data_IF_668987737326
#
_entry.id   IF_668987737326
#
_cell.length_a   1.000
_cell.length_b   1.000
_cell.length_c   1.000
_cell.angle_alpha   90.00
_cell.angle_beta   90.00
_cell.angle_gamma   90.00
#
_symmetry.space_group_name_H-M   'P 1'
#
loop_
_entity.id
_entity.type
_entity.pdbx_description
1 polymer ?
#
# COMPACT_ATOMS: atom_id res chain seq x y z
N UNK A 1 6.62 9.54 6.42
CA UNK A 1 5.69 10.63 5.74
C UNK A 1 5.06 10.62 7.14
N UNK A 2 4.35 12.11 7.65
CA UNK A 2 3.51 12.28 8.68
C UNK A 2 1.97 12.07 7.71
N UNK A 3 1.18 12.05 8.91
CA UNK A 3 -0.04 11.52 8.18
C UNK A 3 -0.68 12.82 8.09
N UNK A 4 -1.42 13.92 7.25
CA UNK A 4 -1.40 14.99 7.03
C UNK A 4 -2.93 14.58 7.91
N UNK A 5 -3.65 14.17 8.26
CA UNK A 5 -5.11 14.50 8.87
C UNK A 5 -4.59 14.40 10.54
N UNK A 6 -4.00 13.66 10.94
CA UNK A 6 -3.72 13.58 12.77
C UNK A 6 -1.86 13.80 12.61
N UNK A 7 -1.42 13.97 12.23
CA UNK A 7 0.15 13.73 12.67
C UNK A 7 1.11 12.89 12.88
N UNK A 8 0.08 11.92 13.00
CA UNK A 8 1.08 10.56 13.23
C UNK A 8 1.81 9.92 12.19
N UNK A 9 3.30 9.01 12.72
CA UNK A 9 3.40 8.24 11.07
C UNK A 9 3.00 7.14 10.06
N UNK A 10 3.31 7.79 9.29
CA UNK A 10 2.62 6.82 8.01
C UNK A 10 3.54 5.28 7.78
N UNK A 11 2.74 4.31 7.59
CA UNK A 11 3.41 3.02 6.78
C UNK A 11 3.70 2.89 5.83
N UNK A 12 4.56 2.37 5.27
CA UNK A 12 4.97 2.40 3.78
C UNK A 12 4.34 0.88 3.98
N UNK A 13 3.80 0.75 2.50
CA UNK A 13 3.48 -0.75 2.19
C UNK A 13 3.02 -0.33 0.43
N UNK A 14 2.69 -1.89 -0.12
CA UNK A 14 2.94 -2.25 -1.25
C UNK A 14 0.98 -2.94 -1.71
N UNK A 15 0.64 -2.59 -2.78
CA UNK A 15 -0.46 -3.08 -2.80
C UNK A 15 -0.35 -4.05 -3.93
N UNK A 16 -1.71 -5.35 -3.72
CA UNK A 16 -1.23 -6.91 -4.23
C UNK A 16 -2.37 -7.18 -4.67
N UNK A 17 -2.74 -7.13 -5.94
CA UNK A 17 -4.05 -7.85 -6.05
C UNK A 17 -3.96 -9.43 -5.86
N UNK A 18 -5.60 -9.67 -5.08
CA UNK A 18 -5.50 -11.35 -5.21
C UNK A 18 -6.87 -11.52 -5.84
N UNK A 19 -7.40 -12.97 -5.59
CA UNK A 19 -8.42 -13.80 -5.82
C UNK A 19 -9.85 -12.90 -5.32
N UNK A 20 -9.83 -12.05 -4.04
CA UNK A 20 -11.03 -11.28 -3.85
C UNK A 20 -11.03 -9.88 -3.78
N UNK A 21 -10.15 -9.31 -4.07
CA UNK A 21 -9.70 -7.57 -4.25
C UNK A 21 -8.16 -7.41 -3.99
N UNK A 22 -8.12 -6.07 -3.72
CA UNK A 22 -6.97 -5.49 -3.46
C UNK A 22 -6.46 -5.04 -2.04
N UNK A 23 -5.45 -6.04 -1.56
CA UNK A 23 -4.71 -6.05 -0.42
C UNK A 23 -3.42 -5.47 -0.18
N UNK A 24 -3.49 -4.35 0.80
CA UNK A 24 -2.49 -3.48 1.19
C UNK A 24 -1.53 -4.54 2.43
N UNK A 25 -0.03 -4.61 2.07
CA UNK A 25 0.12 -4.85 3.02
C UNK A 25 1.66 -3.98 3.22
N UNK A 26 2.29 -3.89 4.53
CA UNK A 26 3.93 -3.60 4.92
C UNK A 26 4.70 -3.75 4.02
N UNK A 27 5.64 -3.30 3.32
CA UNK A 27 6.96 -3.28 2.64
C UNK A 27 8.01 -3.49 4.17
N UNK A 28 7.91 -3.58 5.37
CA UNK A 28 8.86 -4.33 5.89
C UNK A 28 8.78 -6.02 6.13
N UNK A 29 7.16 -6.44 6.07
CA UNK A 29 6.89 -7.65 5.30
C UNK A 29 7.62 -8.48 4.61
N UNK A 30 7.37 -7.26 3.31
CA UNK A 30 8.23 -7.66 2.00
C UNK A 30 9.55 -8.31 1.96
N UNK A 31 10.79 -7.28 2.92
CA UNK A 31 11.45 -7.04 3.09
C UNK A 31 11.67 -8.46 4.08
N UNK A 32 10.92 -8.86 4.88
CA UNK A 32 11.63 -10.22 5.41
C UNK A 32 10.77 -11.42 4.88
N UNK A 33 9.96 -11.57 4.32
CA UNK A 33 9.40 -12.60 3.56
C UNK A 33 9.08 -12.99 1.70
N UNK A 34 9.96 -13.83 1.57
CA UNK A 34 9.09 -13.78 -0.11
C UNK A 34 8.12 -14.08 -0.26
N UNK A 35 7.10 -14.60 0.15
CA UNK A 35 5.89 -14.63 0.14
C UNK A 35 4.81 -14.35 0.60
N UNK A 36 3.53 -14.19 -0.37
CA UNK A 36 2.45 -13.21 0.08
C UNK A 36 2.54 -14.07 1.23
N UNK A 37 1.36 -12.49 2.28
CA UNK A 37 0.51 -13.39 3.81
C UNK A 37 -0.31 -13.89 3.76
N UNK A 38 -0.38 -15.48 3.65
CA UNK A 38 -1.70 -16.12 3.52
C UNK A 38 -2.12 -16.49 4.72
N UNK A 39 -1.60 -17.03 5.96
CA UNK A 39 -1.76 -17.20 6.76
C UNK A 39 -2.31 -15.93 7.83
N UNK A 40 -3.46 -16.90 9.35
CA UNK A 40 -3.84 -15.56 10.07
C UNK A 40 -2.51 -14.43 10.44
N UNK A 41 -1.53 -15.45 10.65
CA UNK A 41 -0.43 -14.94 11.90
C UNK A 41 0.58 -14.19 10.73
N UNK A 42 0.45 -14.07 9.13
CA UNK A 42 1.41 -13.89 8.77
C UNK A 42 0.23 -12.63 8.08
N UNK A 43 -1.03 -12.76 8.03
CA UNK A 43 -1.66 -11.25 8.13
C UNK A 43 -1.71 -9.93 8.93
N UNK A 44 -1.42 -10.61 9.91
CA UNK A 44 -1.43 -9.36 11.06
C UNK A 44 0.21 -8.92 11.08
N UNK A 45 1.21 -9.48 10.84
CA UNK A 45 2.36 -9.13 11.19
C UNK A 45 2.74 -8.22 9.72
N UNK A 46 2.02 -8.51 8.88
CA UNK A 46 2.43 -7.55 7.48
C UNK A 46 1.47 -6.21 7.69
N UNK A 47 0.88 -6.57 9.10
CA UNK A 47 -0.42 -5.35 9.03
C UNK A 47 -1.87 -5.06 7.51
N UNK A 48 -1.92 -6.27 6.71
CA UNK A 48 -2.53 -6.49 6.19
C UNK A 48 -4.33 -6.57 5.94
N UNK A 49 -5.05 -5.53 5.05
CA UNK A 49 -6.32 -5.19 4.99
C UNK A 49 -6.73 -5.45 3.85
N UNK A 50 -7.70 -5.41 3.45
CA UNK A 50 -8.21 -5.36 1.80
C UNK A 50 -8.88 -4.05 1.94
N UNK A 51 -8.49 -3.48 0.57
CA UNK A 51 -9.47 -1.91 0.36
C UNK A 51 -10.18 -3.15 -1.09
N UNK A 52 -11.72 -2.33 -0.25
CA UNK A 52 -12.74 -2.91 -1.02
C UNK A 52 -12.93 -1.59 -2.39
N UNK A 53 -12.27 -1.55 -3.13
CA UNK A 53 -11.88 -0.74 -3.87
C UNK A 53 -13.20 -0.61 -4.45
N UNK A 54 -14.09 0.45 -5.14
CA UNK A 54 -14.70 0.70 -6.17
C UNK A 54 -13.77 0.56 -7.62
N UNK A 55 -14.40 0.98 -9.21
CA UNK A 55 -13.69 0.77 -10.11
C UNK A 55 -12.21 1.48 -10.40
N UNK A 56 -11.53 1.67 -9.15
CA UNK A 56 -9.78 2.50 -9.33
C UNK A 56 -9.09 0.90 -10.20
N UNK A 57 -8.31 1.57 -11.06
CA UNK A 57 -7.36 0.54 -11.30
C UNK A 57 -5.99 1.47 -10.69
N UNK A 58 -5.22 0.18 -9.79
CA UNK A 58 -4.15 0.71 -9.35
C UNK A 58 -2.63 0.19 -10.01
N UNK A 59 -1.79 1.19 -9.76
CA UNK A 59 -0.55 0.86 -10.99
C UNK A 59 0.30 -0.13 -9.68
N UNK A 60 1.27 -0.94 -9.89
CA UNK A 60 2.01 -2.04 -8.74
C UNK A 60 3.18 -1.13 -8.54
N UNK A 61 3.43 0.30 -9.16
CA UNK A 61 4.90 0.52 -8.66
C UNK A 61 4.69 2.24 -7.70
N UNK A 62 3.56 2.44 -7.32
CA UNK A 62 3.66 3.46 -5.76
C UNK A 62 3.75 2.97 -4.82
N UNK A 63 4.05 3.17 -3.88
CA UNK A 63 4.68 3.63 -2.71
C UNK A 63 2.76 4.11 -2.39
N UNK A 64 2.53 2.87 -1.23
CA UNK A 64 1.24 3.17 -0.68
C UNK A 64 1.37 2.95 1.28
N UNK A 65 1.01 4.79 1.01
CA UNK A 65 1.49 5.12 3.12
C UNK A 65 0.29 5.44 3.40
N UNK A 66 0.01 4.26 4.67
CA UNK A 66 -1.08 4.26 5.59
C UNK A 66 -0.85 4.54 7.26
N UNK A 67 -1.80 5.66 7.21
CA UNK A 67 -1.68 6.02 8.80
C UNK A 67 -2.57 5.05 10.05
N UNK A 68 -1.82 4.08 10.39
CA UNK A 68 -2.35 3.01 11.14
C UNK A 68 -3.32 3.72 12.01
N UNK A 69 -3.16 4.66 12.56
CA UNK A 69 -4.33 5.58 13.61
C UNK A 69 -5.45 6.00 12.92
N UNK A 70 -5.40 6.62 12.15
CA UNK A 70 -6.66 7.65 11.24
C UNK A 70 -7.52 6.44 10.06
N UNK A 71 -6.39 5.66 9.47
CA UNK A 71 -6.68 4.57 8.67
C UNK A 71 -6.61 5.53 7.15
N UNK A 72 -6.55 6.30 7.04
CA UNK A 72 -5.70 7.55 5.95
C UNK A 72 -4.84 6.54 5.33
N UNK A 73 -5.07 6.28 3.69
CA UNK A 73 -3.94 5.59 2.79
C UNK A 73 -4.09 6.76 2.00
N UNK A 74 -2.56 6.91 1.46
CA UNK A 74 -2.27 8.29 0.83
C UNK A 74 -0.98 7.05 -0.57
N UNK A 75 -1.15 7.66 -1.72
CA UNK A 75 -0.51 6.98 -2.41
C UNK A 75 0.67 8.42 -3.21
N UNK A 76 2.23 8.34 -3.53
CA UNK A 76 2.90 9.31 -3.97
C UNK A 76 2.85 8.47 -5.38
N UNK A 77 2.04 9.33 -6.42
CA UNK A 77 1.85 9.67 -7.87
C UNK A 77 2.80 10.20 -8.49
N UNK A 78 3.75 9.82 -9.15
CA UNK A 78 4.44 9.60 -10.43
C UNK A 78 3.95 11.17 -10.73
N UNK A 79 5.25 12.12 -11.39
CA UNK A 79 4.62 13.22 -11.34
C UNK A 79 4.57 13.15 -12.78
N UNK A 80 3.96 14.10 -12.89
CA UNK A 80 2.87 13.92 -14.34
C UNK A 80 3.95 14.88 -15.82
N UNK A 81 4.53 15.47 -15.29
CA UNK A 81 5.45 16.03 -16.13
C UNK A 81 7.09 15.25 -16.72
N UNK A 82 7.11 13.74 -16.22
CA UNK A 82 8.36 13.01 -16.51
C UNK A 82 8.04 12.02 -17.20
N UNK A 83 6.51 11.65 -17.66
CA UNK A 83 6.17 10.73 -18.29
C UNK A 83 5.42 11.22 -19.66
N UNK A 84 5.99 11.79 -19.98
CA UNK A 84 6.16 12.96 -21.47
C UNK A 84 7.79 12.94 -22.48
N UNK A 85 9.00 12.57 -21.56
CA UNK A 85 10.04 12.46 -22.11
C UNK A 85 10.65 11.28 -22.41
N UNK A 86 9.83 10.09 -22.65
CA UNK A 86 10.28 8.93 -22.88
C UNK A 86 9.48 7.93 -24.05
N UNK A 87 9.25 9.18 -25.11
CA UNK A 87 9.31 7.83 -26.56
C UNK A 87 10.34 8.56 -27.65
#
# INVERSE_FOLDING_TARGET
MDCPKCGDGMTAGVLMGGRDGIYWFSKEYRKKHAFAPVTKKAKEEAGMFAIRSGDGIFTPNEDFYVCKKCGLMTAELPNIKEAAESE
#
